data_IF_426968457151
#
_entry.id   IF_426968457151
#
_cell.length_a   1.000
_cell.length_b   1.000
_cell.length_c   1.000
_cell.angle_alpha   90.00
_cell.angle_beta   90.00
_cell.angle_gamma   90.00
#
_symmetry.space_group_name_H-M   'P 1'
#
loop_
_entity.id
_entity.type
_entity.pdbx_description
1 polymer ?
#
# COMPACT_ATOMS: atom_id res chain seq x y z
N UNK A 1 -31.82 7.05 -6.38
CA UNK A 1 -30.87 5.49 -6.93
C UNK A 1 -29.53 5.68 -7.09
N UNK A 2 -28.53 6.33 -5.79
CA UNK A 2 -27.33 6.25 -6.29
C UNK A 2 -26.68 5.36 -6.96
N UNK A 3 -26.13 5.11 -7.85
CA UNK A 3 -24.95 4.23 -8.78
C UNK A 3 -23.89 4.92 -8.27
N UNK A 4 -23.30 3.90 -7.23
CA UNK A 4 -21.92 3.60 -7.28
C UNK A 4 -21.27 3.39 -8.44
N UNK A 5 -20.51 4.53 -8.79
CA UNK A 5 -19.25 4.29 -9.83
C UNK A 5 -17.83 3.43 -9.62
N UNK A 6 -17.21 2.64 -10.38
CA UNK A 6 -16.16 2.37 -10.18
C UNK A 6 -15.10 2.99 -10.03
N UNK A 7 -15.23 4.27 -9.85
CA UNK A 7 -14.25 5.41 -9.62
C UNK A 7 -14.52 5.77 -8.15
N UNK A 8 -15.70 5.41 -7.26
CA UNK A 8 -15.84 6.06 -5.91
C UNK A 8 -15.29 4.83 -4.92
N UNK A 9 -14.99 3.70 -5.13
CA UNK A 9 -13.87 2.58 -4.30
C UNK A 9 -12.43 2.51 -4.60
N UNK A 10 -11.90 3.07 -5.81
CA UNK A 10 -10.39 3.83 -5.58
C UNK A 10 -10.73 4.98 -5.16
N UNK A 11 -11.52 5.58 -5.11
CA UNK A 11 -11.08 7.17 -4.47
C UNK A 11 -11.70 6.84 -2.80
N UNK A 12 -11.85 5.50 -2.08
CA UNK A 12 -11.91 6.07 -0.95
C UNK A 12 -10.78 5.66 -0.42
N UNK A 13 -10.01 4.53 -0.61
CA UNK A 13 -9.04 4.16 0.18
C UNK A 13 -7.66 5.24 -0.58
N UNK A 14 -7.83 6.40 -1.42
CA UNK A 14 -6.77 7.69 -1.13
C UNK A 14 -7.79 8.50 -0.31
N UNK A 15 -8.73 8.34 -0.59
CA UNK A 15 -9.43 9.76 0.83
C UNK A 15 -9.32 8.69 2.39
N UNK A 16 -8.69 7.79 2.40
CA UNK A 16 -8.38 7.25 3.75
C UNK A 16 -6.79 7.45 3.50
N UNK A 17 -5.97 7.34 3.02
CA UNK A 17 -4.52 8.13 3.17
C UNK A 17 -4.32 9.48 3.26
N UNK A 18 -5.01 10.45 2.79
CA UNK A 18 -5.32 11.51 2.97
C UNK A 18 -5.90 12.39 4.24
N UNK A 19 -6.86 10.99 4.70
CA UNK A 19 -7.04 11.20 6.05
C UNK A 19 -5.77 11.40 7.26
N UNK A 20 -4.93 10.13 7.02
CA UNK A 20 -4.18 9.66 7.87
C UNK A 20 -3.48 10.66 7.48
N UNK A 21 -3.28 11.03 6.55
CA UNK A 21 -1.81 12.67 6.49
C UNK A 21 -2.45 13.52 7.10
N UNK A 22 -4.05 13.83 7.41
CA UNK A 22 -4.14 14.89 7.99
C UNK A 22 -4.23 15.08 9.60
N UNK A 23 -4.51 13.50 10.03
CA UNK A 23 -4.32 13.33 11.44
C UNK A 23 -3.16 13.26 12.13
N UNK A 24 -1.82 13.51 11.31
CA UNK A 24 -0.28 13.20 12.39
C UNK A 24 0.62 13.84 11.22
N UNK A 25 1.58 14.52 11.16
CA UNK A 25 2.70 15.13 10.68
C UNK A 25 3.15 14.05 10.11
N UNK A 26 3.99 13.92 8.78
CA UNK A 26 4.45 13.51 8.30
C UNK A 26 5.58 14.05 6.87
N UNK A 27 6.78 13.61 6.89
CA UNK A 27 7.52 14.12 6.35
C UNK A 27 7.72 13.48 4.55
N UNK A 28 7.45 12.62 4.59
CA UNK A 28 6.86 11.86 3.13
C UNK A 28 5.68 10.58 3.17
N UNK A 29 5.36 10.84 1.69
CA UNK A 29 4.24 9.36 1.59
C UNK A 29 5.03 8.40 0.93
N UNK A 30 5.24 6.96 1.13
CA UNK A 30 5.22 6.25 -0.13
C UNK A 30 4.59 5.27 0.13
N UNK A 31 4.60 4.82 -1.38
CA UNK A 31 3.57 4.07 -2.37
C UNK A 31 4.36 2.60 -2.86
N UNK A 32 4.57 1.89 -2.14
CA UNK A 32 4.96 0.64 -3.11
C UNK A 32 3.97 -0.45 -3.53
N UNK A 33 4.28 -0.14 -5.13
CA UNK A 33 4.19 -1.46 -6.02
C UNK A 33 3.01 0.28 -6.90
N UNK A 34 3.88 1.46 -7.37
CA UNK A 34 3.24 2.95 -7.32
C UNK A 34 2.96 2.79 -9.03
N UNK A 35 2.96 1.64 -9.85
CA UNK A 35 2.84 1.94 -11.31
C UNK A 35 3.68 3.30 -11.91
N UNK A 36 2.45 4.07 -12.43
CA UNK A 36 3.27 5.30 -12.97
C UNK A 36 2.60 6.78 -11.38
N UNK A 37 2.46 6.31 -10.63
CA UNK A 37 2.33 7.31 -9.33
C UNK A 37 1.09 7.51 -9.40
N UNK A 38 -0.29 7.09 -10.31
CA UNK A 38 -1.68 7.42 -10.26
C UNK A 38 -2.14 8.06 -9.01
N UNK A 39 -1.77 7.20 -7.87
CA UNK A 39 -2.46 7.25 -5.90
C UNK A 39 -1.18 8.69 -5.41
N UNK A 40 -0.58 8.80 -5.63
CA UNK A 40 0.60 9.85 -5.31
C UNK A 40 0.02 10.93 -5.88
N UNK A 41 -0.59 11.16 -7.15
CA UNK A 41 -0.58 12.38 -7.83
C UNK A 41 -1.97 12.71 -7.41
N UNK A 42 -2.46 11.89 -6.69
CA UNK A 42 -4.25 12.16 -6.48
C UNK A 42 -4.04 12.53 -4.69
N UNK A 43 -3.20 11.74 -4.10
CA UNK A 43 -3.21 12.34 -3.07
C UNK A 43 -2.25 13.92 -3.18
N UNK A 44 -1.42 14.10 -3.98
CA UNK A 44 -1.29 15.56 -3.92
C UNK A 44 -2.15 16.51 -4.19
N UNK A 45 -3.28 16.11 -5.27
CA UNK A 45 -3.95 17.72 -6.03
C UNK A 45 -5.16 17.11 -4.71
N UNK A 46 -5.34 16.25 -3.86
CA UNK A 46 -6.32 16.35 -3.57
C UNK A 46 -6.01 16.28 -1.49
N UNK A 47 -4.77 16.80 -1.20
CA UNK A 47 -4.89 17.17 0.07
C UNK A 47 -2.84 16.83 0.84
N UNK A 48 -2.39 16.44 -0.24
CA UNK A 48 -1.30 15.91 0.61
C UNK A 48 -0.40 17.36 0.50
N UNK A 49 -0.35 18.02 -0.74
CA UNK A 49 -0.02 19.18 -1.18
C UNK A 49 1.50 19.60 -1.05
N UNK A 50 2.16 20.60 -1.35
CA UNK A 50 3.38 20.64 -1.82
C UNK A 50 4.53 20.47 -0.45
N UNK A 51 4.42 20.72 0.26
CA UNK A 51 5.59 20.21 1.38
C UNK A 51 5.83 19.11 2.02
N UNK A 52 4.68 18.11 1.30
CA UNK A 52 5.23 16.96 1.94
C UNK A 52 6.20 16.22 0.53
N UNK A 53 6.82 15.22 0.87
CA UNK A 53 7.38 14.27 -0.13
C UNK A 53 7.01 13.59 -0.69
N UNK A 54 6.75 12.47 -2.08
CA UNK A 54 6.29 11.57 -2.43
C UNK A 54 7.42 10.86 -3.04
N UNK A 55 7.03 9.47 -2.70
CA UNK A 55 8.22 8.66 -2.71
C UNK A 55 6.88 7.12 -3.45
N UNK A 56 7.76 6.67 -4.73
CA UNK A 56 6.91 5.73 -5.14
C UNK A 56 7.90 4.31 -5.90
N UNK A 57 7.61 3.28 -5.08
CA UNK A 57 8.41 2.21 -5.08
C UNK A 57 7.73 1.39 -6.53
N UNK A 58 8.44 1.13 -7.75
CA UNK A 58 7.64 0.18 -8.49
C UNK A 58 8.53 -0.99 -9.24
N UNK A 59 8.11 -1.78 -9.48
CA UNK A 59 8.62 -3.45 -9.95
C UNK A 59 9.74 -3.38 -11.37
N UNK A 60 8.74 -2.61 -12.54
CA UNK A 60 9.28 -2.36 -13.98
C UNK A 60 9.92 -0.96 -14.11
N UNK A 61 10.78 -1.04 -14.43
CA UNK A 61 11.76 0.42 -15.15
C UNK A 61 11.28 0.79 -15.89
N UNK A 62 9.77 0.42 -16.53
CA UNK A 62 8.66 0.98 -17.69
C UNK A 62 7.73 2.07 -16.82
N UNK A 63 7.25 1.19 -15.47
CA UNK A 63 6.24 2.05 -14.81
C UNK A 63 7.57 3.02 -13.73
N UNK A 64 8.52 2.72 -13.44
CA UNK A 64 9.30 4.07 -12.75
C UNK A 64 9.83 5.27 -14.20
N UNK A 65 10.21 5.13 -15.41
CA UNK A 65 9.78 5.87 -16.50
C UNK A 65 9.12 6.92 -16.32
N UNK A 66 7.82 6.18 -16.82
CA UNK A 66 6.74 7.23 -16.68
C UNK A 66 6.68 7.66 -15.61
N UNK A 67 6.85 7.55 -14.20
CA UNK A 67 6.19 8.24 -13.47
C UNK A 67 7.56 9.37 -13.49
N UNK A 68 7.93 9.23 -13.39
CA UNK A 68 9.38 9.83 -13.50
C UNK A 68 9.09 11.09 -14.53
N UNK A 69 8.62 11.09 -15.81
CA UNK A 69 7.95 11.49 -16.67
C UNK A 69 6.86 12.54 -16.46
N UNK A 70 6.12 12.04 -15.75
CA UNK A 70 4.58 12.38 -15.24
C UNK A 70 4.63 13.28 -14.13
N UNK A 71 6.08 13.34 -13.25
CA UNK A 71 6.41 14.15 -12.35
C UNK A 71 6.84 15.36 -12.71
N UNK A 72 7.87 15.05 -13.86
CA UNK A 72 8.59 16.31 -14.26
C UNK A 72 7.55 17.40 -15.03
N UNK A 73 6.16 17.02 -14.92
CA UNK A 73 5.14 18.22 -15.72
C UNK A 73 4.39 18.79 -14.76
N UNK A 74 4.79 18.18 -13.33
CA UNK A 74 4.48 18.87 -11.83
C UNK A 74 5.64 19.10 -10.89
N UNK A 75 6.29 20.50 -11.46
CA UNK A 75 7.27 20.99 -10.69
C UNK A 75 7.07 21.30 -9.00
N UNK A 76 5.68 21.55 -8.38
CA UNK A 76 5.35 21.62 -7.31
C UNK A 76 5.63 20.52 -6.58
N UNK A 77 4.91 19.12 -7.18
CA UNK A 77 5.00 17.86 -6.36
C UNK A 77 6.82 17.25 -6.41
N UNK A 78 7.42 17.52 -5.31
CA UNK A 78 8.99 17.03 -4.62
C UNK A 78 8.16 15.19 -4.78
N UNK A 79 8.51 14.56 -6.07
CA UNK A 79 8.57 13.42 -6.19
C UNK A 79 9.49 12.30 -6.35
N UNK A 80 9.85 11.20 -5.78
CA UNK A 80 10.77 10.64 -6.77
C UNK A 80 10.73 9.27 -6.70
N UNK A 81 10.94 8.37 -7.45
CA UNK A 81 10.77 7.08 -8.32
C UNK A 81 11.57 6.17 -8.22
N UNK A 82 11.31 4.99 -7.73
CA UNK A 82 12.60 4.08 -7.71
C UNK A 82 12.04 2.61 -7.62
N UNK A 83 13.10 2.12 -8.62
CA UNK A 83 12.99 0.50 -8.15
C UNK A 83 12.27 -0.23 -6.80
N UNK A 84 11.51 -0.89 -6.92
CA UNK A 84 11.19 -1.66 -5.61
C UNK A 84 10.17 -3.13 -5.55
N UNK A 85 10.53 -4.02 -5.62
CA UNK A 85 9.96 -5.49 -5.86
C UNK A 85 9.74 -6.50 -4.62
N UNK A 86 8.12 -6.16 -4.40
CA UNK A 86 7.65 -7.14 -3.01
C UNK A 86 8.14 -8.43 -2.95
N UNK A 87 9.29 -9.11 -3.51
CA UNK A 87 9.81 -10.58 -3.44
C UNK A 87 11.44 -10.48 -2.96
N UNK A 88 12.11 -9.04 -2.97
CA UNK A 88 12.87 -8.68 -2.58
C UNK A 88 13.45 -7.69 -1.90
N UNK A 89 12.82 -6.90 -1.02
CA UNK A 89 12.39 -5.77 -1.21
C UNK A 89 13.66 -5.44 0.50
N UNK A 90 14.36 -4.07 -0.48
CA UNK A 90 15.20 -3.24 -0.41
C UNK A 90 15.15 -1.93 -0.89
N UNK A 91 15.34 -0.99 0.36
CA UNK A 91 15.17 0.61 -0.07
C UNK A 91 16.76 0.80 -0.32
N UNK A 92 17.47 1.46 -1.47
CA UNK A 92 18.76 2.18 -1.91
C UNK A 92 19.15 3.12 -0.36
N UNK A 93 20.42 3.17 -0.02
CA UNK A 93 21.03 4.07 0.79
C UNK A 93 20.83 5.44 0.74
N UNK A 94 20.86 5.82 -0.45
CA UNK A 94 21.10 7.33 -0.71
C UNK A 94 19.03 7.72 -0.82
N UNK A 95 18.28 7.27 -0.69
CA UNK A 95 17.26 7.64 -0.30
C UNK A 95 16.91 8.09 0.93
N UNK A 96 16.17 9.46 1.08
CA UNK A 96 15.98 10.11 2.47
C UNK A 96 14.54 10.50 2.59
N UNK A 97 13.69 9.37 3.13
CA UNK A 97 12.60 9.29 3.53
C UNK A 97 11.96 10.82 4.78
N UNK A 98 12.55 10.82 5.68
CA UNK A 98 12.50 11.79 6.91
C UNK A 98 12.56 10.78 7.95
N UNK A 99 12.02 11.43 8.66
CA UNK A 99 11.97 11.13 10.43
C UNK A 99 10.51 10.24 10.06
N UNK A 100 9.50 11.03 10.21
CA UNK A 100 8.39 10.13 9.78
C UNK A 100 7.39 10.11 8.61
N UNK A 101 6.96 8.62 8.07
CA UNK A 101 6.98 8.20 6.92
C UNK A 101 5.93 7.50 7.20
N UNK A 102 4.75 7.83 6.26
CA UNK A 102 3.18 7.03 5.87
C UNK A 102 3.55 6.01 4.35
N UNK A 103 3.97 4.93 4.58
CA UNK A 103 3.46 4.27 3.61
C UNK A 103 2.64 3.43 3.32
N UNK A 104 2.11 2.93 2.08
CA UNK A 104 1.27 2.11 1.63
C UNK A 104 1.25 1.60 0.17
N UNK A 105 0.58 0.48 0.38
CA UNK A 105 0.32 -0.59 -0.72
C UNK A 105 -1.13 -0.33 -1.43
N UNK A 106 -1.46 -0.82 -2.21
CA UNK A 106 -2.96 -1.18 -2.66
C UNK A 106 -2.90 -1.81 -3.92
N UNK A 107 -3.70 -3.01 -3.55
CA UNK A 107 -3.54 -4.03 -4.80
C UNK A 107 -2.20 -4.35 -5.34
N UNK A 108 -1.39 -4.42 -5.35
CA UNK A 108 -0.13 -4.37 -5.66
C UNK A 108 0.62 -6.25 -4.83
N UNK A 109 0.79 -6.38 -3.57
CA UNK A 109 1.23 -7.59 -3.21
C UNK A 109 0.09 -8.27 -3.48
N UNK A 110 -1.31 -8.68 -3.62
CA UNK A 110 -1.70 -9.82 -4.57
C UNK A 110 -0.81 -10.12 -5.94
N UNK A 111 -0.32 -9.34 -6.34
CA UNK A 111 0.69 -9.64 -7.82
C UNK A 111 1.87 -10.85 -7.62
N UNK A 112 1.91 -11.26 -6.51
CA UNK A 112 2.72 -11.74 -5.94
C UNK A 112 2.76 -13.09 -5.07
N UNK A 113 3.08 -14.39 -5.16
CA UNK A 113 2.54 -15.55 -4.61
C UNK A 113 2.45 -15.57 -3.14
N UNK A 114 3.43 -14.85 -2.33
CA UNK A 114 4.32 -14.77 -0.80
C UNK A 114 4.89 -13.80 -0.70
N UNK A 115 5.00 -13.11 -0.26
CA UNK A 115 6.11 -12.00 0.38
C UNK A 115 6.95 -12.54 1.40
N UNK A 116 8.42 -12.34 1.13
CA UNK A 116 9.77 -13.07 2.25
C UNK A 116 9.11 -12.58 3.42
N UNK A 117 9.18 -13.37 4.84
CA UNK A 117 9.08 -13.22 6.37
C UNK A 117 9.59 -11.64 6.83
N UNK A 118 10.31 -11.12 6.60
CA UNK A 118 11.45 -9.81 6.73
C UNK A 118 10.66 -8.50 5.96
N UNK A 119 9.55 -8.97 5.12
CA UNK A 119 9.13 -7.72 4.19
C UNK A 119 8.73 -6.69 5.38
N UNK A 120 7.60 -6.74 6.70
CA UNK A 120 7.73 -5.46 7.35
C UNK A 120 8.49 -5.24 7.92
N UNK A 121 9.85 -5.97 8.66
CA UNK A 121 10.87 -5.38 9.04
C UNK A 121 11.47 -4.49 8.26
N UNK A 122 12.21 -4.93 7.07
CA UNK A 122 12.55 -3.91 5.91
C UNK A 122 11.40 -2.57 5.96
N UNK A 123 10.06 -2.77 5.49
CA UNK A 123 9.65 -1.87 5.45
C UNK A 123 9.49 -0.44 7.03
N UNK A 124 9.51 -1.22 7.42
CA UNK A 124 9.19 -0.69 9.06
C UNK A 124 10.92 -0.08 9.33
N UNK A 125 11.79 -0.30 8.71
CA UNK A 125 13.23 0.63 9.32
C UNK A 125 13.75 1.58 7.97
N UNK A 126 12.48 1.95 7.55
CA UNK A 126 12.87 3.18 6.38
C UNK A 126 13.04 4.59 7.05
N UNK A 127 12.69 4.46 8.38
CA UNK A 127 12.32 5.84 8.93
C UNK A 127 12.42 5.79 10.39
N UNK A 128 12.75 6.75 11.67
CA UNK A 128 12.70 6.34 12.76
C UNK A 128 11.09 5.80 13.20
N UNK A 129 10.02 6.78 12.51
CA UNK A 129 8.95 6.22 12.60
C UNK A 129 8.41 6.00 11.08
N UNK A 130 7.57 5.19 11.28
CA UNK A 130 6.90 4.51 9.85
C UNK A 130 5.42 4.44 10.58
N UNK A 131 4.48 4.68 9.67
CA UNK A 131 3.13 4.04 9.75
C UNK A 131 3.15 3.61 8.90
N UNK A 132 2.09 2.83 8.64
CA UNK A 132 2.16 1.69 6.63
C UNK A 132 0.10 1.35 6.79
N UNK A 133 -0.31 1.45 5.63
CA UNK A 133 -1.28 1.45 5.33
C UNK A 133 -1.50 0.13 4.53
N UNK A 134 -2.17 -0.54 4.64
CA UNK A 134 -1.89 -2.25 3.43
C UNK A 134 -3.63 -2.15 2.78
N UNK A 135 -3.84 -1.82 1.73
CA UNK A 135 -5.02 -2.04 1.13
C UNK A 135 -5.22 -3.07 0.08
N UNK A 136 -5.34 -4.35 0.40
CA UNK A 136 -4.90 -5.64 -0.03
C UNK A 136 -6.01 -6.68 -0.02
N UNK A 137 -6.15 -7.12 -0.95
CA UNK A 137 -7.34 -8.60 -0.99
C UNK A 137 -6.55 -9.83 0.17
N UNK A 138 -6.30 -9.58 1.26
CA UNK A 138 -6.17 -10.53 2.23
C UNK A 138 -7.45 -11.43 3.39
N UNK A 139 -8.58 -10.92 3.24
CA UNK A 139 -9.68 -11.09 4.54
C UNK A 139 -9.53 -12.68 4.39
N UNK A 140 -10.11 -13.69 3.21
CA UNK A 140 -10.00 -14.86 3.09
C UNK A 140 -8.82 -15.31 3.82
N UNK A 141 -7.90 -15.04 4.08
CA UNK A 141 -6.59 -15.81 4.94
C UNK A 141 -6.57 -15.85 6.45
N UNK A 142 -7.51 -14.85 6.58
CA UNK A 142 -8.49 -14.87 8.31
C UNK A 142 -9.34 -15.87 8.76
N UNK A 143 -10.48 -14.86 7.80
CA UNK A 143 -11.99 -15.77 7.69
C UNK A 143 -12.79 -16.09 6.91
N UNK A 144 -13.60 -16.96 6.63
CA UNK A 144 -14.51 -17.10 5.60
C UNK A 144 -15.87 -16.60 5.91
N UNK A 145 -15.70 -14.74 5.76
CA UNK A 145 -16.86 -13.77 5.41
C UNK A 145 -18.02 -13.87 5.46
N UNK A 146 -18.35 -15.32 4.21
CA UNK A 146 -19.49 -15.69 3.13
C UNK A 146 -18.90 -16.30 2.03
N UNK A 147 -19.74 -16.10 1.23
CA UNK A 147 -19.61 -17.16 -0.34
C UNK A 147 -18.37 -16.52 -0.96
N UNK A 148 -18.66 -15.35 -1.41
CA UNK A 148 -17.65 -14.68 -1.42
C UNK A 148 -16.58 -14.47 -1.59
N UNK A 149 -16.44 -14.65 -0.21
CA UNK A 149 -14.73 -14.73 0.88
C UNK A 149 -14.29 -16.29 0.48
N UNK A 150 -15.37 -17.11 0.93
CA UNK A 150 -14.81 -18.76 0.18
C UNK A 150 -14.38 -18.03 -1.68
N UNK A 151 -15.09 -17.68 -2.52
CA UNK A 151 -14.48 -17.87 -3.47
C UNK A 151 -13.22 -16.99 -4.32
N UNK A 152 -13.34 -16.02 -3.64
CA UNK A 152 -11.93 -15.46 -3.47
C UNK A 152 -10.59 -15.91 -2.96
N UNK A 153 -10.83 -16.93 -1.56
CA UNK A 153 -9.98 -17.97 -1.23
C UNK A 153 -9.40 -18.99 -2.27
N UNK A 154 -10.89 -19.59 -3.42
CA UNK A 154 -10.15 -20.49 -3.88
C UNK A 154 -9.60 -19.31 -5.26
N UNK A 155 -9.97 -18.56 -5.35
CA UNK A 155 -9.58 -18.16 -7.03
C UNK A 155 -7.99 -17.41 -6.34
N UNK A 156 -7.63 -16.64 -5.65
CA UNK A 156 -6.41 -16.82 -5.04
C UNK A 156 -5.47 -17.63 -5.21
N UNK A 157 -5.79 -19.04 -4.59
CA UNK A 157 -4.91 -20.33 -4.18
C UNK A 157 -4.90 -20.58 -5.67
N UNK A 158 -5.94 -21.07 -6.31
CA UNK A 158 -5.45 -21.37 -7.66
C UNK A 158 -4.11 -20.80 -8.69
N UNK A 159 -4.54 -19.20 -8.72
CA UNK A 159 -4.01 -18.39 -8.87
C UNK A 159 -2.45 -18.00 -8.58
N UNK A 160 -2.02 -18.61 -7.22
CA UNK A 160 -0.88 -18.43 -6.15
C UNK A 160 -0.76 -16.91 -6.15
N UNK A 161 -1.83 -16.25 -5.80
CA UNK A 161 -1.63 -14.84 -5.17
C UNK A 161 -1.81 -14.70 -4.02
N UNK A 162 -1.04 -13.76 -3.16
CA UNK A 162 -1.11 -13.06 -2.20
C UNK A 162 -1.67 -14.56 -1.27
N UNK A 163 -0.86 -15.27 -0.96
CA UNK A 163 -0.77 -16.73 0.16
C UNK A 163 -0.65 -16.43 1.79
N UNK A 164 -0.07 -15.42 1.99
CA UNK A 164 0.99 -15.61 3.32
C UNK A 164 0.80 -13.82 3.75
N UNK A 165 0.22 -12.82 3.28
CA UNK A 165 0.15 -11.87 3.81
C UNK A 165 -0.42 -11.68 5.27
N UNK A 166 -1.29 -12.04 5.74
CA UNK A 166 -1.82 -12.27 6.93
C UNK A 166 -0.91 -12.89 8.29
N UNK A 167 -0.57 -14.11 7.71
CA UNK A 167 0.16 -14.88 8.54
C UNK A 167 1.59 -14.26 8.81
N UNK A 168 2.53 -13.59 7.43
CA UNK A 168 3.42 -13.13 7.65
C UNK A 168 3.39 -11.57 8.59
N UNK A 169 2.49 -10.74 8.33
CA UNK A 169 2.01 -9.52 9.01
C UNK A 169 1.88 -10.01 10.86
N UNK A 170 1.07 -10.94 10.65
CA UNK A 170 0.75 -11.40 12.50
C UNK A 170 2.23 -11.97 12.77
N UNK A 171 3.18 -12.57 12.72
CA UNK A 171 4.36 -13.40 12.85
C UNK A 171 5.13 -11.70 13.04
N UNK A 172 5.47 -10.75 12.00
CA UNK A 172 6.15 -9.67 12.34
C UNK A 172 6.10 -8.67 13.54
N UNK A 173 4.58 -8.84 13.57
CA UNK A 173 4.00 -7.97 15.41
C UNK A 173 4.59 -9.11 16.42
N UNK A 174 4.35 -11.03 16.47
CA UNK A 174 5.15 -11.40 17.16
C UNK A 174 5.65 -11.74 17.76
N UNK A 175 7.11 -11.55 16.43
CA UNK A 175 8.27 -11.11 16.37
C UNK A 175 8.80 -9.27 17.38
N UNK A 176 7.91 -8.60 17.62
CA UNK A 176 8.16 -6.68 17.92
C UNK A 176 8.93 -6.33 17.19
N UNK A 177 8.50 -6.84 15.54
CA UNK A 177 8.82 -5.89 14.44
C UNK A 177 8.35 -4.57 14.34
N UNK A 178 6.92 -5.11 14.02
CA UNK A 178 6.24 -3.82 13.97
C UNK A 178 4.58 -4.01 15.17
N UNK A 179 4.15 -3.16 15.36
CA UNK A 179 2.81 -3.13 16.31
C UNK A 179 1.67 -3.07 15.13
N UNK A 180 0.64 -4.03 15.30
CA UNK A 180 -0.73 -3.49 14.34
C UNK A 180 -1.48 -2.86 15.31
N UNK A 181 -1.79 -1.72 14.52
CA UNK A 181 -2.99 -0.73 14.88
C UNK A 181 -4.56 -0.97 14.92
N UNK A 182 -4.85 -1.39 13.39
CA UNK A 182 -5.80 -1.95 12.86
C UNK A 182 -5.91 -2.88 11.82
N UNK A 183 -7.46 -3.21 11.69
CA UNK A 183 -7.32 -3.97 10.56
C UNK A 183 -9.24 -4.28 10.26
N UNK A 184 -9.56 -3.98 8.84
CA UNK A 184 -10.70 -4.04 8.48
C UNK A 184 -10.56 -5.45 7.70
N UNK A 185 -11.59 -6.01 7.32
CA UNK A 185 -11.64 -7.39 6.26
C UNK A 185 -12.68 -6.64 5.56
N UNK A 186 -12.06 -7.00 3.97
CA UNK A 186 -13.46 -6.75 3.16
C UNK A 186 -14.29 -5.60 2.99
N UNK A 187 -13.82 -4.40 3.25
CA UNK A 187 -13.99 -3.45 3.67
C UNK A 187 -14.87 -2.57 2.47
N UNK A 188 -14.16 -3.28 0.91
CA UNK A 188 -14.79 -2.80 0.02
C UNK A 188 -14.60 -3.57 -0.88
N UNK A 189 -15.87 -4.01 -1.62
CA UNK A 189 -16.60 -4.84 -2.32
C UNK A 189 -16.01 -4.29 -3.68
N UNK A 190 -15.17 -3.61 -4.46
CA UNK A 190 -15.15 -2.97 -5.51
C UNK A 190 -15.47 -2.34 -6.29
N UNK A 191 -15.01 -2.67 -7.92
CA UNK A 191 -16.24 -3.12 -8.96
C UNK A 191 -16.16 -4.60 -9.69
N UNK A 192 -15.09 -4.65 -8.89
CA UNK A 192 -14.28 -6.73 -9.22
C UNK A 192 -15.23 -7.46 -7.59
N UNK A 193 -16.62 -7.96 -7.27
CA UNK A 193 -16.64 -8.33 -6.05
C UNK A 193 -16.09 -9.31 -5.49
N UNK A 194 -14.82 -10.45 -6.72
CA UNK A 194 -14.48 -11.59 -6.56
C UNK A 194 -12.81 -10.64 -6.15
N UNK A 195 -12.13 -9.08 -5.74
CA UNK A 195 -11.33 -8.74 -5.02
C UNK A 195 -11.42 -7.72 -4.52
N UNK A 196 -12.08 -7.87 -3.06
CA UNK A 196 -12.48 -7.17 -1.66
C UNK A 196 -11.42 -6.61 -1.16
N UNK A 197 -11.04 -5.47 -0.92
CA UNK A 197 -10.30 -4.47 -0.39
C UNK A 197 -10.27 -4.97 1.32
N UNK A 198 -9.08 -5.88 1.24
CA UNK A 198 -8.67 -5.25 3.62
C UNK A 198 -7.75 -4.75 3.81
N UNK A 199 -7.72 -3.94 4.79
CA UNK A 199 -6.74 -2.97 5.08
C UNK A 199 -6.24 -3.05 6.68
N UNK A 200 -5.02 -3.09 6.76
CA UNK A 200 -4.28 -3.44 7.89
C UNK A 200 -3.74 -2.05 8.12
N UNK A 201 -3.22 -1.59 9.35
CA UNK A 201 -2.94 -0.41 9.78
C UNK A 201 -1.58 -1.16 10.86
N UNK A 202 -0.26 -0.58 10.28
CA UNK A 202 0.38 -1.12 11.45
C UNK A 202 2.02 0.04 11.63
N UNK A 203 2.22 0.33 12.94
CA UNK A 203 4.18 1.14 12.84
C UNK A 203 4.92 0.26 12.88
N UNK A 204 5.53 1.10 12.90
CA UNK A 204 7.16 0.81 13.63
C UNK A 204 7.29 0.56 15.05
N UNK A 205 8.13 0.10 15.46
CA UNK A 205 8.05 -0.67 17.08
C UNK A 205 8.96 0.88 17.58
#
# INVERSE_FOLDING_TARGET
MTILVPFYTKTNFINFIIDALSFDEYDSVVELGCGYGQNLFKIFYNGGGVNLRYFGGEFTSSGVEMAKKLASIEPNMRAEFFHFNHLKPKFDKNLDFGKRVLVFTYHTIEQVKEIPDNWFKVVASIAPFVRCINGEPFGFQIEDLGEVSKEHRKFFIKNGWNLNFASTLKKANQNGDIIIEDAMLEHSCGTDPFNPTSIAVWRSV
#
